data_IF_670411281374
#
_entry.id   IF_670411281374
#
_cell.length_a   1.000
_cell.length_b   1.000
_cell.length_c   1.000
_cell.angle_alpha   90.00
_cell.angle_beta   90.00
_cell.angle_gamma   90.00
#
_symmetry.space_group_name_H-M   'P 1'
#
loop_
_entity.id
_entity.type
_entity.pdbx_description
1 polymer ?
#
# COMPACT_ATOMS: atom_id res chain seq x y z
N UNK A 1 -0.13 -39.78 1.49
CA UNK A 1 -0.50 -38.30 0.87
C UNK A 1 -0.53 -39.17 -0.88
N UNK A 2 -2.08 -38.49 -1.49
CA UNK A 2 -2.22 -38.74 -2.29
C UNK A 2 -1.71 -38.36 -3.48
N UNK A 3 -1.87 -39.26 -4.74
CA UNK A 3 -1.49 -38.59 -6.03
C UNK A 3 -1.54 -36.94 -6.32
N UNK A 4 -2.71 -36.56 -6.18
CA UNK A 4 -3.19 -35.27 -6.10
C UNK A 4 -2.59 -34.37 -5.41
N UNK A 5 -2.55 -34.87 -3.85
CA UNK A 5 -1.38 -34.18 -3.04
C UNK A 5 -0.54 -33.79 -3.47
N UNK A 6 0.61 -34.79 -3.88
CA UNK A 6 1.59 -34.54 -4.64
C UNK A 6 1.72 -33.77 -5.87
N UNK A 7 1.07 -33.50 -6.76
CA UNK A 7 1.18 -32.90 -7.90
C UNK A 7 0.60 -31.83 -7.48
N UNK A 8 0.08 -31.42 -6.60
CA UNK A 8 -0.07 -29.84 -5.96
C UNK A 8 1.10 -29.07 -5.12
N UNK A 9 1.88 -30.47 -4.50
CA UNK A 9 2.97 -29.63 -3.59
C UNK A 9 3.61 -29.43 -4.75
N UNK A 10 3.78 -30.45 -5.52
CA UNK A 10 4.77 -29.72 -7.14
C UNK A 10 4.53 -28.68 -7.98
N UNK A 11 3.04 -28.36 -8.34
CA UNK A 11 3.11 -27.00 -8.60
C UNK A 11 3.45 -26.03 -7.90
N UNK A 12 3.07 -26.20 -6.88
CA UNK A 12 3.07 -24.74 -5.38
C UNK A 12 5.09 -25.00 -5.32
N UNK A 13 5.75 -25.62 -5.09
CA UNK A 13 7.21 -25.46 -5.18
C UNK A 13 7.47 -24.53 -6.60
N UNK A 14 6.98 -25.31 -7.93
CA UNK A 14 7.29 -24.28 -8.73
C UNK A 14 7.14 -22.80 -8.74
N UNK A 15 5.78 -22.48 -8.80
CA UNK A 15 5.21 -21.28 -8.46
C UNK A 15 6.36 -20.75 -7.56
N UNK A 16 6.53 -20.87 -6.25
CA UNK A 16 7.17 -20.45 -4.77
C UNK A 16 8.52 -20.21 -5.56
N UNK A 17 9.66 -20.82 -6.53
CA UNK A 17 10.59 -20.65 -7.06
C UNK A 17 10.27 -20.06 -8.05
N UNK A 18 9.69 -19.84 -8.58
CA UNK A 18 9.11 -18.31 -9.60
C UNK A 18 9.16 -17.06 -9.17
N UNK A 19 8.49 -17.02 -8.12
CA UNK A 19 8.40 -16.17 -7.42
C UNK A 19 9.83 -15.33 -6.61
N UNK A 20 9.99 -16.47 -5.76
CA UNK A 20 11.91 -16.26 -5.41
C UNK A 20 12.68 -15.74 -6.38
N UNK A 21 12.25 -16.37 -7.80
CA UNK A 21 13.30 -15.56 -8.77
C UNK A 21 12.53 -14.43 -9.37
N UNK A 22 11.39 -14.10 -9.21
CA UNK A 22 11.17 -12.49 -9.23
C UNK A 22 11.66 -11.50 -8.34
N UNK A 23 11.81 -11.99 -7.30
CA UNK A 23 11.68 -11.20 -6.11
C UNK A 23 13.78 -10.72 -6.31
N UNK A 24 14.37 -12.06 -6.34
CA UNK A 24 15.65 -12.01 -6.24
C UNK A 24 16.14 -10.73 -7.85
N UNK A 25 15.50 -10.89 -8.67
CA UNK A 25 15.30 -9.85 -10.01
C UNK A 25 15.27 -8.48 -9.49
N UNK A 26 14.26 -8.01 -8.84
CA UNK A 26 13.24 -7.06 -8.41
C UNK A 26 14.18 -6.26 -7.66
N UNK A 27 14.99 -7.10 -6.29
CA UNK A 27 15.86 -6.41 -6.15
C UNK A 27 17.40 -6.11 -6.92
N UNK A 28 17.76 -6.75 -7.59
CA UNK A 28 19.13 -6.96 -8.38
C UNK A 28 19.21 -5.59 -9.67
N UNK A 29 17.94 -5.63 -10.30
CA UNK A 29 17.61 -5.03 -11.32
C UNK A 29 17.01 -3.28 -11.03
N UNK A 30 16.52 -3.22 -9.61
CA UNK A 30 15.75 -2.50 -9.24
C UNK A 30 14.82 -1.89 -10.09
N UNK A 31 13.67 -2.75 -10.40
CA UNK A 31 12.73 -2.90 -11.50
C UNK A 31 11.64 -3.18 -11.17
N UNK A 32 10.17 -3.08 -11.39
CA UNK A 32 9.28 -3.61 -11.02
C UNK A 32 8.95 -5.02 -11.45
N UNK A 33 9.53 -6.08 -10.93
CA UNK A 33 8.89 -7.41 -11.21
C UNK A 33 7.80 -7.49 -10.27
N UNK A 34 7.04 -8.71 -10.93
CA UNK A 34 5.63 -9.15 -10.18
C UNK A 34 6.18 -9.61 -8.87
N UNK A 35 6.94 -10.20 -8.50
CA UNK A 35 7.85 -10.40 -6.83
C UNK A 35 7.39 -9.16 -6.34
N UNK A 36 8.26 -8.06 -6.84
CA UNK A 36 8.14 -6.26 -5.93
C UNK A 36 7.24 -6.11 -6.19
N UNK A 37 6.04 -5.95 -7.37
CA UNK A 37 4.47 -5.18 -7.17
C UNK A 37 3.81 -6.03 -5.86
N UNK A 38 4.05 -7.22 -5.66
CA UNK A 38 3.32 -8.28 -4.48
C UNK A 38 3.61 -7.56 -3.26
N UNK A 39 4.31 -6.96 -2.86
CA UNK A 39 5.16 -6.44 -1.71
C UNK A 39 4.96 -5.14 -1.76
N UNK A 40 4.65 -4.27 -2.83
CA UNK A 40 4.02 -2.75 -2.64
C UNK A 40 2.59 -2.78 -2.66
N UNK A 41 1.71 -3.94 -3.51
CA UNK A 41 0.91 -3.54 -3.42
C UNK A 41 0.18 -3.87 -1.98
N UNK A 42 0.74 -5.41 -1.34
CA UNK A 42 0.67 -5.95 0.04
C UNK A 42 0.77 -4.18 1.35
N UNK A 43 1.90 -3.97 0.96
CA UNK A 43 1.73 -2.57 1.90
C UNK A 43 1.43 -1.29 2.03
N UNK A 44 0.31 -1.29 0.82
CA UNK A 44 -0.85 -0.78 1.10
C UNK A 44 -2.06 -1.80 1.89
N UNK A 45 -2.36 -3.04 1.34
CA UNK A 45 -3.43 -3.85 2.09
C UNK A 45 -2.99 -3.73 3.73
N UNK A 46 -1.70 -4.13 3.82
CA UNK A 46 -1.53 -4.22 5.41
C UNK A 46 -1.38 -2.75 5.99
N UNK A 47 -1.75 -1.51 5.74
CA UNK A 47 -2.12 -0.42 6.36
C UNK A 47 -3.69 -0.25 6.32
N UNK A 48 -4.08 -0.63 5.18
CA UNK A 48 -5.46 -0.85 5.77
C UNK A 48 -6.30 -1.49 6.77
N UNK A 49 -5.64 -3.15 6.87
CA UNK A 49 -6.37 -4.02 7.48
C UNK A 49 -5.47 -3.30 9.25
N UNK A 50 -4.62 -2.50 9.45
CA UNK A 50 -3.91 -1.94 10.50
C UNK A 50 -4.83 -0.76 11.23
N UNK A 51 -4.88 0.22 10.19
CA UNK A 51 -5.80 1.17 10.26
C UNK A 51 -6.79 1.42 10.23
N UNK A 52 -7.31 1.30 11.70
CA UNK A 52 -9.14 1.33 12.04
C UNK A 52 -9.63 2.73 11.79
N UNK A 53 -8.74 3.22 10.93
CA UNK A 53 -9.56 4.64 11.04
C UNK A 53 -9.43 5.17 9.16
N UNK A 54 -9.14 4.22 8.41
CA UNK A 54 -8.76 4.23 7.00
C UNK A 54 -10.26 3.74 6.97
N UNK A 55 -10.91 4.38 6.23
CA UNK A 55 -12.41 4.32 5.53
C UNK A 55 -12.60 3.75 4.38
N UNK A 56 -11.69 4.09 3.74
CA UNK A 56 -11.77 3.43 2.23
C UNK A 56 -11.68 2.15 2.46
N UNK A 57 -13.18 1.91 2.24
CA UNK A 57 -13.54 -0.23 1.67
C UNK A 57 -12.85 -0.37 0.72
N UNK A 58 -11.60 -1.64 1.54
CA UNK A 58 -11.31 -2.21 0.57
C UNK A 58 -11.97 -2.90 -0.12
N UNK A 59 -11.88 -2.81 -1.91
CA UNK A 59 -12.40 -3.65 -2.61
C UNK A 59 -11.59 -4.96 -3.39
N UNK A 60 -10.64 -5.00 -3.68
CA UNK A 60 -9.60 -6.08 -4.56
C UNK A 60 -8.22 -5.46 -4.62
N UNK A 61 -7.67 -6.35 -4.43
CA UNK A 61 -6.37 -6.14 -5.13
C UNK A 61 -5.92 -7.33 -6.22
N UNK A 62 -4.84 -6.65 -7.17
CA UNK A 62 -4.08 -7.29 -8.44
C UNK A 62 -3.33 -7.13 -8.09
N UNK A 63 -1.88 -8.11 -8.63
CA UNK A 63 -0.94 -7.73 -9.47
C UNK A 63 -0.88 -8.19 -11.04
N UNK A 64 -1.79 -9.05 -11.13
CA UNK A 64 -2.04 -8.97 -13.14
C UNK A 64 -2.17 -8.12 -13.63
N UNK A 65 -1.23 -8.15 -14.59
CA UNK A 65 -1.25 -6.40 -15.23
C UNK A 65 -2.91 -6.47 -16.51
N UNK A 66 -3.80 -5.27 -16.23
CA UNK A 66 -5.00 -5.21 -17.00
C UNK A 66 -4.48 -4.14 -18.23
N UNK A 67 -5.53 -3.20 -18.68
CA UNK A 67 -5.49 -1.79 -19.53
C UNK A 67 -5.32 -0.86 -18.67
N UNK A 68 -5.63 -1.18 -17.63
CA UNK A 68 -5.57 0.23 -16.81
C UNK A 68 -3.90 0.84 -15.89
N UNK A 69 -3.80 -0.49 -15.55
CA UNK A 69 -3.02 -1.11 -14.40
C UNK A 69 -1.69 -2.06 -14.41
N UNK A 70 -0.58 -1.85 -13.84
CA UNK A 70 0.24 -2.94 -14.09
C UNK A 70 -0.16 -3.76 -12.75
N UNK A 71 -0.56 -3.33 -12.08
CA UNK A 71 -1.24 -3.72 -11.09
C UNK A 71 -1.39 -2.93 -9.93
N UNK A 72 -2.50 -3.13 -8.95
CA UNK A 72 -3.31 -2.11 -8.20
C UNK A 72 -3.67 -2.52 -6.91
N UNK A 73 -4.31 -1.88 -5.74
CA UNK A 73 -5.24 -1.69 -4.70
C UNK A 73 -6.40 -0.87 -5.33
N UNK A 74 -7.77 -1.47 -5.03
CA UNK A 74 -8.89 -0.72 -5.33
C UNK A 74 -9.30 -0.71 -4.26
N UNK A 75 -10.06 0.66 -3.80
CA UNK A 75 -10.33 0.65 -2.31
C UNK A 75 -11.45 1.93 -3.24
N UNK A 76 -12.68 1.46 -2.43
CA UNK A 76 -14.22 2.83 -2.49
C UNK A 76 -13.87 4.32 -1.52
N UNK A 77 -13.73 5.10 -2.03
CA UNK A 77 -12.87 6.37 -1.55
C UNK A 77 -14.38 7.32 -1.32
N UNK A 78 -13.98 8.28 -0.02
CA UNK A 78 -15.23 8.85 0.79
C UNK A 78 -15.22 10.26 0.10
N UNK A 79 -16.17 11.11 -0.04
CA UNK A 79 -15.95 12.55 -0.37
C UNK A 79 -15.62 13.06 0.70
N UNK A 80 -15.16 13.33 2.03
CA UNK A 80 -14.93 13.84 2.52
C UNK A 80 -14.10 13.15 4.07
N UNK A 81 -12.73 13.31 4.30
CA UNK A 81 -11.76 12.70 5.76
C UNK A 81 -11.86 13.81 6.54
N UNK A 82 -11.61 13.45 7.75
CA UNK A 82 -11.29 13.40 9.04
C UNK A 82 -9.96 14.12 8.65
N UNK A 83 -9.24 15.00 9.49
CA UNK A 83 -7.65 15.16 9.78
C UNK A 83 -7.11 13.85 10.08
N UNK A 84 -7.37 12.87 10.96
CA UNK A 84 -7.17 11.44 11.51
C UNK A 84 -7.42 10.74 10.28
N UNK A 85 -8.55 10.69 9.18
CA UNK A 85 -8.64 10.01 8.69
C UNK A 85 -7.73 9.97 7.20
N UNK A 86 -7.32 11.40 6.74
CA UNK A 86 -6.53 11.73 5.95
C UNK A 86 -4.87 11.71 6.13
N UNK A 87 -4.58 11.45 7.57
CA UNK A 87 -3.56 10.65 8.27
C UNK A 87 -2.99 9.54 7.91
N UNK A 88 -4.25 8.74 8.49
CA UNK A 88 -4.54 7.40 7.93
C UNK A 88 -4.09 6.83 6.70
N UNK A 89 -5.14 7.45 5.77
CA UNK A 89 -4.85 7.18 4.08
C UNK A 89 -3.32 7.86 3.80
N UNK A 90 -3.01 8.86 4.37
CA UNK A 90 -1.08 9.16 3.85
C UNK A 90 -0.36 8.04 4.17
N UNK A 91 -0.44 7.51 5.50
CA UNK A 91 0.49 6.47 6.47
C UNK A 91 0.00 5.25 5.11
N UNK A 92 -1.19 4.75 4.67
CA UNK A 92 -1.49 4.20 3.57
C UNK A 92 -0.97 3.66 2.63
N UNK A 93 -0.68 5.24 2.15
CA UNK A 93 -0.21 5.24 0.78
C UNK A 93 1.79 5.37 1.20
N UNK A 94 1.96 5.75 2.26
CA UNK A 94 3.39 5.31 2.37
C UNK A 94 3.33 3.60 2.74
N UNK A 95 2.99 3.41 3.11
CA UNK A 95 3.11 1.54 3.29
C UNK A 95 3.54 0.96 1.96
N UNK A 96 3.43 1.26 0.85
CA UNK A 96 3.96 0.89 -0.41
C UNK A 96 5.51 0.97 -0.27
N UNK A 97 6.31 1.91 0.24
CA UNK A 97 7.35 2.88 0.06
C UNK A 97 8.22 1.79 1.48
N UNK A 98 7.38 1.68 2.29
CA UNK A 98 8.24 1.10 3.53
C UNK A 98 8.34 -0.14 3.19
N UNK A 99 7.05 -1.07 2.61
CA UNK A 99 7.53 -2.26 2.20
C UNK A 99 8.55 -2.37 1.42
N UNK A 100 8.50 -1.85 0.24
CA UNK A 100 9.85 -1.92 -0.68
C UNK A 100 10.87 -1.67 0.00
N UNK A 101 11.20 -0.51 0.41
CA UNK A 101 12.38 -0.42 1.50
C UNK A 101 12.84 -1.76 2.49
N UNK A 102 11.99 -2.36 2.96
CA UNK A 102 12.22 -3.29 3.97
C UNK A 102 12.27 -4.62 2.93
N UNK A 103 12.14 -5.32 2.19
CA UNK A 103 12.45 -6.15 1.33
C UNK A 103 13.29 -6.09 0.40
N UNK A 104 13.08 -5.09 -0.65
CA UNK A 104 14.42 -4.69 -1.33
C UNK A 104 15.20 -3.64 -1.19
N UNK A 105 15.00 -3.18 -0.19
CA UNK A 105 16.62 -2.20 0.27
C UNK A 105 16.59 -0.73 -0.16
N UNK A 106 15.39 -0.78 -0.68
CA UNK A 106 14.80 0.58 -1.46
C UNK A 106 14.07 0.91 -2.19
N UNK A 107 13.10 1.68 -2.52
CA UNK A 107 12.16 2.00 -3.25
C UNK A 107 12.37 2.30 -4.73
N UNK A 108 11.46 1.70 -5.64
CA UNK A 108 11.95 2.36 -6.83
C UNK A 108 10.73 3.50 -7.32
N UNK A 109 9.82 3.92 -6.85
CA UNK A 109 9.39 5.07 -7.04
C UNK A 109 7.90 4.33 -7.94
N UNK A 110 6.77 5.36 -7.68
CA UNK A 110 5.28 4.92 -8.48
C UNK A 110 4.88 6.33 -8.54
N UNK A 111 4.73 6.60 -9.63
CA UNK A 111 4.61 8.24 -10.16
C UNK A 111 2.77 8.47 -9.72
N UNK A 112 2.04 7.53 -9.87
CA UNK A 112 0.82 7.91 -9.27
C UNK A 112 0.52 7.82 -7.83
N UNK A 113 0.96 7.31 -6.81
CA UNK A 113 1.10 7.10 -5.78
C UNK A 113 1.81 7.84 -4.74
N UNK A 114 2.93 8.30 -5.48
CA UNK A 114 3.86 9.37 -5.07
C UNK A 114 3.04 11.34 -5.04
N UNK A 115 2.31 11.22 -6.22
CA UNK A 115 1.43 12.19 -6.31
C UNK A 115 0.30 12.41 -5.75
N UNK A 116 -0.34 11.49 -5.23
CA UNK A 116 -1.42 11.34 -4.25
C UNK A 116 -0.74 11.02 -2.60
N UNK A 117 0.12 11.01 -2.21
CA UNK A 117 0.57 11.23 -0.96
C UNK A 117 1.20 12.41 -0.92
N UNK A 118 1.97 13.42 -1.56
CA UNK A 118 2.04 14.35 -1.53
C UNK A 118 1.00 15.89 -1.83
N UNK A 119 -0.19 14.83 -2.42
CA UNK A 119 -1.46 16.38 -2.44
C UNK A 119 -1.74 16.04 -1.03
N UNK A 120 -2.20 14.86 -0.29
CA UNK A 120 -2.51 14.93 1.15
C UNK A 120 -1.70 14.93 1.98
N UNK A 121 -0.53 15.23 2.01
CA UNK A 121 0.62 15.78 2.86
C UNK A 121 0.50 17.11 2.77
N UNK A 122 0.38 18.21 1.21
CA UNK A 122 0.28 19.62 1.58
C UNK A 122 -0.93 19.91 1.88
N UNK A 123 -2.01 18.99 1.67
CA UNK A 123 -3.51 19.13 2.32
C UNK A 123 -3.50 19.08 4.06
N UNK A 124 -2.78 18.12 4.34
CA UNK A 124 -2.54 17.87 5.71
C UNK A 124 -1.71 19.42 6.38
N UNK A 125 -0.89 19.13 6.15
CA UNK A 125 -0.35 20.89 5.96
C UNK A 125 -0.63 22.41 6.27
N UNK A 126 -1.75 22.66 4.97
CA UNK A 126 -2.29 23.69 4.83
C UNK A 126 -3.39 23.79 6.20
N UNK A 127 -4.25 22.53 6.31
CA UNK A 127 -5.15 22.55 7.01
C UNK A 127 -4.52 22.74 8.46
N UNK A 128 -3.22 22.79 8.57
CA UNK A 128 -2.87 23.05 10.47
C UNK A 128 -3.06 24.50 10.90
N UNK A 129 -2.84 25.14 10.02
CA UNK A 129 -3.55 26.84 10.46
C UNK A 129 -4.41 27.19 11.15
N UNK A 130 -5.51 26.59 10.58
CA UNK A 130 -7.37 26.93 10.67
C UNK A 130 -7.20 25.69 11.63
N UNK A 131 -7.06 24.47 11.81
CA UNK A 131 -7.42 23.36 12.73
C UNK A 131 -6.86 23.81 13.96
N UNK A 132 -7.59 24.44 15.31
CA UNK A 132 -7.41 23.96 16.78
C UNK A 132 -6.74 22.44 17.15
N UNK A 133 -5.76 22.00 16.95
CA UNK A 133 -5.26 20.94 17.87
C UNK A 133 -5.42 21.16 19.41
N UNK A 134 -5.62 21.75 19.92
CA UNK A 134 -5.26 22.00 21.14
C UNK A 134 -6.19 20.86 22.05
N UNK A 135 -5.38 20.42 22.65
CA UNK A 135 -6.29 19.05 23.74
C UNK A 135 -7.27 19.43 24.29
N UNK A 136 -8.46 18.66 24.39
CA UNK A 136 -9.88 18.86 24.76
C UNK A 136 -9.80 19.76 25.75
N UNK A 137 -8.97 19.43 26.57
CA UNK A 137 -8.73 20.79 27.68
C UNK A 137 -8.56 22.17 27.77
N UNK A 138 -8.16 22.51 26.68
CA UNK A 138 -7.67 24.05 26.02
C UNK A 138 -8.64 24.51 24.92
N UNK A 139 -9.57 23.74 24.47
CA UNK A 139 -10.95 24.21 24.13
C UNK A 139 -11.48 25.02 24.58
N UNK A 140 -11.30 26.26 24.89
CA UNK A 140 -12.01 27.66 25.56
C UNK A 140 -13.77 27.15 24.74
N UNK A 141 -14.76 27.30 25.48
CA UNK A 141 -15.90 27.42 25.32
C UNK A 141 -16.05 28.69 24.29
N UNK A 142 -16.53 28.62 23.23
CA UNK A 142 -17.30 29.75 22.35
C UNK A 142 -18.77 29.65 22.90
#
# INVERSE_FOLDING_TARGET
MTEVQKMAQQKRRKIEARFRKSMARGNRLNKLTNGRKAFHETGHLWMIWMLLHCIDVFLEITIIPDAVSDAAVFFREQKRYTRRQLKAKLLMSLGEKTAEQLFFDRSVGHGIDETEWIGMAKEIAKSSRRWNDRPRHQRTRA
#
